data_IF_335727019489
#
_entry.id   IF_335727019489
#
_cell.length_a   1.000
_cell.length_b   1.000
_cell.length_c   1.000
_cell.angle_alpha   90.00
_cell.angle_beta   90.00
_cell.angle_gamma   90.00
#
_symmetry.space_group_name_H-M   'P 1'
#
loop_
_entity.id
_entity.type
_entity.pdbx_description
1 polymer ?
#
# COMPACT_ATOMS: atom_id res chain seq x y z
N UNK A 1 -13.70 -19.18 10.94
CA UNK A 1 -15.02 -17.99 11.40
C UNK A 1 -14.50 -16.78 11.17
N UNK A 2 -14.83 -15.49 10.23
CA UNK A 2 -14.38 -14.98 9.88
C UNK A 2 -15.38 -13.68 10.96
N UNK A 3 -14.31 -12.99 11.71
CA UNK A 3 -15.13 -12.23 12.77
C UNK A 3 -15.22 -10.91 11.54
N UNK A 4 -16.36 -9.54 11.33
CA UNK A 4 -15.90 -8.73 10.77
C UNK A 4 -16.28 -7.74 12.07
N UNK A 5 -15.29 -6.60 12.03
CA UNK A 5 -15.26 -5.77 13.06
C UNK A 5 -15.03 -4.11 12.44
N UNK A 6 -16.16 -3.39 13.01
CA UNK A 6 -16.38 -1.89 12.20
C UNK A 6 -15.61 -1.32 12.91
N UNK A 7 -15.16 -0.24 12.04
CA UNK A 7 -14.76 0.58 13.33
C UNK A 7 -14.82 2.31 12.68
N UNK A 8 -15.54 2.74 13.00
CA UNK A 8 -16.81 4.50 12.72
C UNK A 8 -15.74 5.95 13.43
N UNK A 9 -15.56 6.11 12.10
CA UNK A 9 -14.16 7.86 12.62
C UNK A 9 -15.45 9.06 12.61
N UNK A 10 -14.52 9.72 13.51
CA UNK A 10 -16.06 11.01 13.24
C UNK A 10 -16.23 11.65 12.64
N UNK A 11 -15.29 11.40 11.06
CA UNK A 11 -14.99 12.14 10.08
C UNK A 11 -14.21 11.54 9.02
N UNK A 12 -13.89 12.52 7.69
CA UNK A 12 -12.72 11.88 6.83
C UNK A 12 -12.07 12.84 7.44
N UNK A 13 -10.79 11.86 8.48
CA UNK A 13 -9.56 12.84 8.60
C UNK A 13 -8.26 12.11 7.95
N UNK A 14 -8.07 11.66 6.55
CA UNK A 14 -7.77 11.00 5.55
C UNK A 14 -7.55 9.59 5.23
N UNK A 15 -6.51 9.63 4.63
CA UNK A 15 -6.49 7.67 4.13
C UNK A 15 -5.38 7.09 5.43
N UNK A 16 -4.44 7.71 5.57
CA UNK A 16 -3.24 7.56 6.83
C UNK A 16 -3.66 7.05 7.89
N UNK A 17 -5.00 8.28 8.50
CA UNK A 17 -4.97 8.02 9.58
C UNK A 17 -5.69 6.80 10.01
N UNK A 18 -6.78 6.51 8.95
CA UNK A 18 -7.94 5.55 8.71
C UNK A 18 -6.88 4.03 8.59
N UNK A 19 -5.58 3.95 8.26
CA UNK A 19 -4.81 2.80 7.89
C UNK A 19 -3.92 2.73 9.63
N UNK A 20 -3.54 3.58 10.24
CA UNK A 20 -2.75 4.23 11.42
C UNK A 20 -3.66 3.53 12.56
N UNK A 21 -4.98 3.69 12.62
CA UNK A 21 -5.96 3.34 13.73
C UNK A 21 -6.27 2.21 13.55
N UNK A 22 -6.77 1.67 12.33
CA UNK A 22 -6.73 0.21 11.94
C UNK A 22 -5.56 -0.71 12.53
N UNK A 23 -4.42 -0.25 12.02
CA UNK A 23 -3.25 -1.40 12.29
C UNK A 23 -3.08 -1.36 13.62
N UNK A 24 -2.89 -0.05 14.29
CA UNK A 24 -2.97 0.06 16.05
C UNK A 24 -4.21 -0.88 16.64
N UNK A 25 -5.40 -0.95 16.57
CA UNK A 25 -6.08 -1.51 16.71
C UNK A 25 -6.42 -2.88 16.55
N UNK A 26 -5.70 -3.41 15.54
CA UNK A 26 -5.75 -4.97 15.06
C UNK A 26 -4.44 -5.35 15.98
N UNK A 27 -3.22 -4.76 16.51
CA UNK A 27 -2.07 -5.28 16.79
C UNK A 27 -2.35 -5.07 18.60
N UNK A 28 -3.65 -4.16 19.15
CA UNK A 28 -3.74 -4.59 20.47
C UNK A 28 -4.81 -5.43 20.36
N UNK A 29 -5.47 -6.15 19.22
CA UNK A 29 -6.09 -7.27 19.54
C UNK A 29 -5.49 -8.53 19.30
N UNK A 30 -4.44 -8.42 19.38
CA UNK A 30 -3.35 -9.66 19.08
C UNK A 30 -3.73 -10.14 17.78
N UNK A 31 -3.29 -9.34 16.83
CA UNK A 31 -2.87 -9.67 15.28
C UNK A 31 -1.80 -9.79 14.80
N UNK A 32 -0.85 -10.56 13.85
CA UNK A 32 0.53 -10.62 13.78
C UNK A 32 0.52 -10.36 12.15
N UNK A 33 -0.62 -10.62 11.12
CA UNK A 33 -0.28 -10.40 9.87
C UNK A 33 -1.62 -9.42 9.50
N UNK A 34 -0.90 -8.47 9.09
CA UNK A 34 -2.02 -6.93 8.40
C UNK A 34 -2.04 -7.17 6.86
N UNK A 35 -3.22 -6.93 6.19
CA UNK A 35 -3.61 -6.99 5.10
C UNK A 35 -4.41 -6.24 4.74
N UNK A 36 -3.41 -4.71 4.12
CA UNK A 36 -4.15 -3.43 3.46
C UNK A 36 -5.29 -3.87 1.92
N UNK A 37 -6.08 -3.33 1.79
CA UNK A 37 -7.11 -3.42 0.23
C UNK A 37 -7.90 -2.75 0.78
N UNK A 38 -8.02 -2.20 -0.66
CA UNK A 38 -9.43 -1.35 -1.39
C UNK A 38 -10.51 -1.90 -1.20
N UNK A 39 -11.47 -1.26 -1.11
CA UNK A 39 -13.07 -2.18 -0.85
C UNK A 39 -13.95 -2.29 -1.73
N UNK A 40 -13.12 -1.71 -3.77
CA UNK A 40 -13.34 -1.44 -4.78
C UNK A 40 -13.62 -2.32 -5.63
N UNK A 41 -12.94 -3.54 -5.07
CA UNK A 41 -12.73 -4.18 -6.11
C UNK A 41 -11.86 -4.49 -7.33
N UNK A 42 -10.81 -3.63 -6.91
CA UNK A 42 -10.05 -3.06 -7.53
C UNK A 42 -8.56 -3.90 -7.23
N UNK A 43 -8.34 -4.88 -5.88
CA UNK A 43 -7.78 -5.92 -5.06
C UNK A 43 -8.37 -7.26 -5.28
N UNK A 44 -8.11 -8.27 -6.01
CA UNK A 44 -8.28 -9.34 -5.91
C UNK A 44 -8.45 -10.35 -4.92
N UNK A 45 -8.88 -10.80 -4.03
CA UNK A 45 -8.75 -11.31 -2.73
C UNK A 45 -7.83 -12.73 -2.91
N UNK A 46 -7.44 -13.20 -4.35
CA UNK A 46 -6.94 -14.47 -4.61
C UNK A 46 -5.15 -14.40 -4.64
N UNK A 47 -4.81 -13.30 -4.38
CA UNK A 47 -3.18 -12.68 -4.27
C UNK A 47 -3.13 -12.80 -3.06
N UNK A 48 -3.90 -13.05 -1.83
CA UNK A 48 -3.56 -13.21 -0.30
C UNK A 48 -3.07 -14.23 -0.25
N UNK A 49 -3.26 -15.22 -0.44
CA UNK A 49 -2.53 -16.71 -0.54
C UNK A 49 -0.81 -16.58 -0.59
N UNK A 50 -0.68 -16.01 -2.00
CA UNK A 50 0.81 -15.63 -2.65
C UNK A 50 1.55 -14.90 -1.40
N UNK A 51 0.54 -13.80 -0.91
CA UNK A 51 1.16 -13.21 0.34
C UNK A 51 1.67 -13.37 1.29
N UNK A 52 1.12 -14.65 1.72
CA UNK A 52 0.74 -15.33 3.07
C UNK A 52 2.12 -15.98 2.90
N UNK A 53 2.26 -17.09 1.52
CA UNK A 53 3.44 -17.65 1.56
C UNK A 53 4.33 -17.33 1.17
N UNK A 54 4.62 -15.71 0.96
CA UNK A 54 5.61 -15.01 1.16
C UNK A 54 6.35 -14.70 2.99
N UNK A 55 5.19 -13.79 3.40
CA UNK A 55 5.32 -14.08 4.74
C UNK A 55 5.94 -15.17 5.33
N UNK A 56 5.33 -16.11 5.28
CA UNK A 56 5.83 -17.35 5.45
C UNK A 56 7.57 -17.63 5.58
N UNK A 57 7.61 -17.26 4.67
CA UNK A 57 8.90 -17.30 3.99
C UNK A 57 9.94 -16.30 4.20
N UNK A 58 9.91 -15.77 5.62
CA UNK A 58 10.02 -15.07 6.53
C UNK A 58 10.80 -13.15 6.26
N UNK A 59 9.73 -12.88 4.88
CA UNK A 59 9.38 -11.46 4.72
C UNK A 59 8.76 -10.92 5.48
N UNK A 60 9.01 -9.86 5.93
CA UNK A 60 8.34 -8.75 7.20
C UNK A 60 7.24 -8.09 6.21
N UNK A 61 7.34 -7.18 4.62
CA UNK A 61 6.23 -6.86 3.81
C UNK A 61 6.45 -7.26 2.62
N UNK A 62 5.42 -7.63 2.32
CA UNK A 62 4.63 -8.04 1.14
C UNK A 62 3.97 -6.52 0.19
N UNK A 63 4.04 -6.98 -1.63
CA UNK A 63 3.35 -6.06 -1.74
C UNK A 63 2.96 -6.82 -2.69
N UNK A 64 1.59 -6.24 -3.31
CA UNK A 64 0.98 -6.72 -4.58
C UNK A 64 1.37 -6.31 -5.53
N UNK A 65 1.96 -6.06 -6.48
CA UNK A 65 3.09 -5.22 -7.40
C UNK A 65 2.33 -5.21 -8.64
N UNK A 66 1.47 -4.18 -9.29
CA UNK A 66 1.40 -4.24 -10.55
C UNK A 66 2.71 -3.75 -11.83
N UNK A 67 3.65 -3.67 -11.04
CA UNK A 67 4.83 -3.49 -11.97
C UNK A 67 5.83 -4.38 -12.29
N UNK A 68 6.33 -5.42 -11.27
CA UNK A 68 6.84 -5.99 -11.52
C UNK A 68 6.71 -7.72 -12.66
N UNK A 69 7.59 -8.47 -13.11
CA UNK A 69 6.91 -9.69 -13.91
C UNK A 69 6.34 -10.04 -13.59
N UNK A 70 4.79 -10.28 -14.67
CA UNK A 70 3.59 -10.35 -14.15
C UNK A 70 2.91 -10.00 -13.44
N UNK A 71 2.95 -8.89 -13.38
CA UNK A 71 2.06 -7.72 -12.46
C UNK A 71 1.46 -6.74 -13.88
N UNK A 72 -0.13 -6.54 -14.18
CA UNK A 72 -0.61 -5.58 -14.51
C UNK A 72 -1.60 -4.33 -13.97
N UNK A 73 -1.59 -4.06 -15.25
CA UNK A 73 -3.31 -2.76 -14.72
C UNK A 73 -4.55 -2.85 -15.74
N UNK A 74 -5.53 -3.38 -15.60
CA UNK A 74 -6.92 -3.63 -16.48
C UNK A 74 -7.56 -2.24 -16.41
N UNK A 75 -8.37 -1.70 -17.72
CA UNK A 75 -8.90 -0.97 -17.80
C UNK A 75 -8.13 1.12 -17.47
N UNK A 76 -7.23 0.83 -17.48
CA UNK A 76 -6.81 1.94 -16.79
C UNK A 76 -6.41 2.62 -18.70
N UNK A 77 -6.86 3.99 -18.64
CA UNK A 77 -6.36 5.06 -20.08
C UNK A 77 -4.92 4.66 -19.71
N UNK A 78 -4.52 5.15 -20.76
CA UNK A 78 -2.68 5.32 -21.14
C UNK A 78 -1.92 6.47 -20.51
N UNK A 79 -2.93 7.25 -20.42
CA UNK A 79 -2.23 8.45 -19.69
C UNK A 79 -1.87 8.50 -18.15
N UNK A 80 -3.05 7.86 -17.82
CA UNK A 80 -3.34 7.16 -16.49
C UNK A 80 -2.46 6.13 -15.61
N UNK A 81 -1.44 5.20 -16.65
CA UNK A 81 -0.87 4.36 -16.65
C UNK A 81 0.57 5.03 -16.70
N UNK A 82 0.78 5.64 -17.69
CA UNK A 82 1.90 6.45 -17.35
C UNK A 82 2.62 7.21 -16.36
N UNK A 83 1.68 7.89 -15.58
CA UNK A 83 1.49 9.22 -14.78
C UNK A 83 1.61 7.69 -13.60
N UNK A 84 1.39 6.70 -13.28
CA UNK A 84 1.40 5.71 -11.95
C UNK A 84 2.62 5.21 -12.36
N UNK A 85 3.19 4.74 -13.26
CA UNK A 85 4.50 4.10 -13.49
C UNK A 85 5.48 5.13 -13.29
N UNK A 86 5.13 6.29 -13.81
CA UNK A 86 6.11 7.44 -13.74
C UNK A 86 6.24 7.62 -12.26
N UNK A 87 5.41 8.01 -11.54
CA UNK A 87 5.42 8.49 -10.13
C UNK A 87 5.59 7.10 -9.35
N UNK A 88 5.88 5.89 -9.49
CA UNK A 88 6.92 4.96 -8.82
C UNK A 88 8.12 4.74 -9.08
N UNK A 89 8.35 5.07 -10.41
CA UNK A 89 9.27 5.05 -10.86
C UNK A 89 10.31 6.39 -10.55
N UNK A 90 9.65 7.60 -10.30
CA UNK A 90 10.35 8.70 -9.51
C UNK A 90 10.87 8.58 -8.09
N UNK A 91 9.72 7.86 -7.49
CA UNK A 91 9.72 7.97 -6.25
C UNK A 91 10.61 6.89 -5.82
N UNK A 92 11.13 5.93 -6.63
CA UNK A 92 12.09 4.59 -6.74
C UNK A 92 13.46 5.31 -6.90
N UNK A 93 13.58 5.85 -8.08
CA UNK A 93 15.00 6.67 -8.18
C UNK A 93 15.01 7.90 -6.85
N UNK A 94 14.26 8.74 -6.36
CA UNK A 94 14.40 9.88 -5.58
C UNK A 94 15.00 9.07 -4.01
N UNK A 95 14.14 7.94 -3.71
CA UNK A 95 14.23 7.29 -2.35
C UNK A 95 15.36 6.12 -2.66
N UNK A 96 16.14 5.74 -3.52
CA UNK A 96 16.75 5.02 -3.66
C UNK A 96 16.71 3.57 -3.49
N UNK A 97 15.63 3.07 -3.65
CA UNK A 97 14.58 1.37 -3.58
C UNK A 97 14.89 1.31 -4.12
N UNK A 98 14.85 -0.51 -4.00
CA UNK A 98 14.45 -1.28 -5.28
C UNK A 98 13.01 -1.73 -5.51
N UNK A 99 11.96 -1.19 -4.78
CA UNK A 99 10.14 -1.10 -5.07
C UNK A 99 9.96 -0.72 -6.13
N UNK A 100 9.32 -1.79 -6.83
CA UNK A 100 8.55 -1.08 -8.17
C UNK A 100 7.60 -0.18 -7.73
N UNK A 101 6.31 -1.12 -6.96
CA UNK A 101 5.27 -0.25 -6.89
C UNK A 101 5.02 0.38 -4.83
N UNK A 102 5.54 1.68 -5.56
CA UNK A 102 5.78 2.40 -3.73
C UNK A 102 4.00 2.97 -3.72
N UNK A 103 3.38 3.22 -4.83
CA UNK A 103 1.89 3.65 -4.49
C UNK A 103 0.76 2.83 -4.72
N UNK A 104 1.60 1.60 -5.30
CA UNK A 104 -0.25 0.37 -4.78
C UNK A 104 -0.61 0.91 -2.51
N UNK A 105 -1.51 0.52 -3.20
CA UNK A 105 -2.38 0.27 -1.44
C UNK A 105 -2.60 -1.40 -0.95
N UNK A 106 -2.31 -2.58 -1.62
CA UNK A 106 -2.20 -4.00 -1.40
C UNK A 106 -1.03 -3.98 -1.19
N UNK A 107 -1.12 -4.27 0.07
CA UNK A 107 -0.25 -4.26 1.19
C UNK A 107 -0.36 -5.55 2.16
N UNK A 108 0.84 -6.51 2.71
CA UNK A 108 0.69 -7.56 3.77
C UNK A 108 2.10 -7.02 4.66
N UNK A 109 1.33 -6.35 5.50
CA UNK A 109 2.42 -7.04 6.32
C UNK A 109 2.76 -7.56 8.00
N UNK A 110 3.92 -7.66 8.33
CA UNK A 110 3.87 -8.15 10.03
C UNK A 110 3.25 -7.49 10.71
N UNK A 111 3.19 -8.14 12.51
CA UNK A 111 3.52 -6.80 13.29
C UNK A 111 4.88 -6.86 13.59
N UNK A 112 5.81 -7.45 13.31
CA UNK A 112 7.36 -6.60 13.48
C UNK A 112 7.23 -5.87 12.37
N UNK A 113 7.16 -5.75 11.22
CA UNK A 113 6.99 -4.68 10.30
C UNK A 113 6.52 -3.03 10.32
N UNK A 114 5.19 -3.39 11.05
CA UNK A 114 4.51 -2.04 11.48
C UNK A 114 5.21 -1.62 13.16
N UNK A 115 5.38 -2.33 13.95
CA UNK A 115 6.31 -1.63 15.02
C UNK A 115 7.31 -1.05 14.46
N UNK A 116 8.27 -1.89 13.98
CA UNK A 116 9.50 -1.84 13.46
C UNK A 116 9.93 0.37 13.03
N UNK A 117 8.57 -0.01 12.08
CA UNK A 117 8.44 1.87 11.62
C UNK A 117 7.88 2.75 12.13
N UNK A 118 7.54 2.59 13.78
CA UNK A 118 6.76 3.50 14.60
C UNK A 118 5.48 4.60 13.69
N UNK A 119 3.99 3.87 14.15
CA UNK A 119 3.77 4.35 13.21
C UNK A 119 3.38 5.52 13.66
N UNK A 120 3.13 6.08 15.15
CA UNK A 120 2.64 7.46 15.50
C UNK A 120 3.67 8.19 14.38
N UNK A 121 4.64 8.33 14.53
CA UNK A 121 5.77 9.22 13.51
C UNK A 121 5.55 9.49 12.07
N UNK A 122 4.25 8.38 11.59
CA UNK A 122 3.70 8.52 10.50
C UNK A 122 3.35 10.00 9.79
N UNK A 123 3.58 10.62 8.70
CA UNK A 123 3.03 12.31 8.96
C UNK A 123 2.42 12.20 7.36
N UNK A 124 2.55 11.71 6.25
CA UNK A 124 2.08 11.66 5.10
C UNK A 124 0.22 11.25 5.59
N UNK A 125 -0.27 11.74 4.36
CA UNK A 125 -1.62 11.53 3.47
C UNK A 125 -1.89 10.78 2.69
N UNK A 126 -3.15 10.31 2.48
CA UNK A 126 -3.11 10.30 0.83
C UNK A 126 -2.30 9.35 0.10
N UNK A 127 -1.58 9.65 -0.94
CA UNK A 127 -1.20 8.38 -1.60
C UNK A 127 0.47 8.69 -1.05
N UNK A 128 1.07 9.45 -1.11
CA UNK A 128 2.52 9.68 0.48
C UNK A 128 2.33 8.60 1.28
N UNK A 129 1.27 8.69 2.00
CA UNK A 129 1.28 7.63 2.95
C UNK A 129 1.81 6.12 2.49
N UNK A 130 1.13 5.34 1.72
CA UNK A 130 1.73 4.09 0.41
C UNK A 130 3.45 4.20 0.32
N UNK A 131 3.88 5.48 -0.05
CA UNK A 131 4.90 5.56 -0.37
C UNK A 131 5.79 5.56 1.14
N UNK A 132 5.65 6.10 2.36
CA UNK A 132 5.89 6.55 3.29
C UNK A 132 6.52 4.86 4.45
N UNK A 133 5.13 4.85 4.14
CA UNK A 133 5.37 3.12 4.88
C UNK A 133 6.43 2.21 4.06
N UNK A 134 6.10 1.77 2.64
CA UNK A 134 6.94 0.93 2.55
C UNK A 134 8.71 1.59 2.43
N UNK A 135 8.81 3.08 1.99
CA UNK A 135 10.29 3.37 2.37
C UNK A 135 10.74 3.14 3.83
N UNK A 136 10.01 3.60 4.78
CA UNK A 136 10.78 3.10 6.48
C UNK A 136 10.90 1.96 6.62
N UNK A 137 9.79 0.83 5.90
CA UNK A 137 10.56 -0.32 6.04
C UNK A 137 11.79 -0.78 4.94
N UNK A 138 12.26 -0.16 3.98
CA UNK A 138 13.41 -0.10 3.21
C UNK A 138 14.39 0.59 4.43
N UNK A 139 14.31 1.51 4.66
CA UNK A 139 15.02 2.21 5.85
C UNK A 139 15.19 1.01 6.68
N UNK A 140 14.75 0.65 7.34
CA UNK A 140 14.62 -0.38 8.78
C UNK A 140 15.44 -1.66 7.96
N UNK A 141 15.76 -1.97 7.06
CA UNK A 141 16.42 -3.37 5.95
C UNK A 141 15.37 -4.31 6.47
N UNK A 142 14.12 -3.76 6.49
CA UNK A 142 12.91 -5.49 6.50
C UNK A 142 13.05 -5.98 5.52
N UNK A 143 12.86 -7.50 5.85
CA UNK A 143 12.69 -8.31 4.61
C UNK A 143 11.23 -7.76 3.30
N UNK A 144 11.38 -6.95 1.97
CA UNK A 144 10.36 -6.75 1.52
C UNK A 144 10.22 -7.76 0.20
N UNK A 145 9.14 -8.13 0.00
CA UNK A 145 9.07 -8.81 -1.55
C UNK A 145 8.06 -8.39 -2.22
N UNK A 146 7.99 -8.31 -3.92
CA UNK A 146 7.34 -7.87 -4.39
C UNK A 146 6.07 -8.46 -5.31
N UNK A 147 4.90 -9.12 -4.95
CA UNK A 147 4.10 -10.44 -5.95
C UNK A 147 3.55 -10.00 -6.82
N UNK A 148 3.21 -10.18 -8.01
CA UNK A 148 2.85 -9.71 -9.36
C UNK A 148 1.09 -9.94 -8.82
N UNK A 149 0.11 -8.56 -9.45
CA UNK A 149 -1.06 -8.96 -9.27
C UNK A 149 -1.65 -8.35 -10.59
N UNK A 150 -3.01 -8.41 -11.09
CA UNK A 150 -3.48 -7.48 -11.71
C UNK A 150 -4.65 -6.73 -11.25
N UNK A 151 -4.14 -5.70 -11.22
CA UNK A 151 -5.15 -4.47 -10.49
C UNK A 151 -6.51 -4.11 -11.74
N UNK A 152 -7.33 -4.22 -11.29
CA UNK A 152 -8.94 -3.92 -12.23
C UNK A 152 -9.22 -2.31 -11.52
N UNK A 153 -9.68 -1.76 -12.82
CA UNK A 153 -10.28 -0.46 -12.23
C UNK A 153 -11.26 -0.76 -11.48
N UNK A 154 -11.77 0.42 -10.55
CA UNK A 154 -12.91 -0.22 -9.87
C UNK A 154 -14.17 0.10 -10.73
N UNK A 155 -15.31 -0.67 -9.78
CA UNK A 155 -16.59 -1.32 -10.95
C UNK A 155 -17.38 0.15 -10.86
N UNK A 156 -17.21 0.76 -10.12
CA UNK A 156 -18.02 1.36 -9.23
C UNK A 156 -16.89 3.09 -8.83
N UNK A 157 -18.07 4.31 -9.33
CA UNK A 157 -17.46 5.65 -8.39
C UNK A 157 -16.12 5.97 -9.24
N UNK A 158 -15.88 7.25 -9.64
CA UNK A 158 -14.70 7.73 -9.95
C UNK A 158 -13.36 8.14 -9.32
N UNK A 159 -11.97 7.76 -10.20
CA UNK A 159 -10.83 7.99 -9.54
C UNK A 159 -10.74 9.31 -8.92
N UNK A 160 -10.34 9.49 -7.40
CA UNK A 160 -9.85 10.94 -6.49
C UNK A 160 -8.58 11.62 -7.33
N UNK A 161 -7.96 10.29 -8.18
CA UNK A 161 -6.20 11.12 -8.81
C UNK A 161 -6.54 12.33 -9.38
N UNK A 162 -6.47 13.63 -9.16
CA UNK A 162 -6.31 14.80 -9.41
C UNK A 162 -4.66 15.30 -9.84
N UNK A 163 -4.74 16.16 -10.97
CA UNK A 163 -3.29 16.44 -11.30
C UNK A 163 -2.61 17.00 -10.14
N UNK A 164 -3.00 18.18 -8.96
CA UNK A 164 -3.26 18.71 -7.81
C UNK A 164 -2.77 17.13 -6.56
N UNK A 165 -3.18 16.49 -6.21
CA UNK A 165 -2.76 15.32 -5.51
C UNK A 165 -1.34 14.70 -6.20
N UNK A 166 -1.05 14.62 -7.45
CA UNK A 166 -0.04 14.04 -7.83
C UNK A 166 0.89 15.08 -7.62
N UNK A 167 0.89 16.52 -8.18
CA UNK A 167 1.71 17.18 -8.13
C UNK A 167 2.12 17.53 -6.10
N UNK A 168 1.32 17.27 -5.49
CA UNK A 168 1.60 17.16 -4.07
C UNK A 168 2.16 16.21 -3.37
N UNK A 169 2.07 14.66 -3.81
CA UNK A 169 2.37 13.70 -3.50
C UNK A 169 4.12 13.74 -3.72
N UNK A 170 4.20 14.66 -4.89
CA UNK A 170 5.37 14.79 -5.71
C UNK A 170 6.55 15.44 -4.71
N UNK A 171 5.91 16.62 -3.83
CA UNK A 171 6.53 17.53 -3.69
C UNK A 171 6.47 17.28 -2.04
N UNK A 172 5.62 16.08 -1.73
CA UNK A 172 5.93 15.99 -0.20
C UNK A 172 6.70 14.18 -0.04
N UNK A 173 7.60 14.09 -1.19
CA UNK A 173 8.48 13.15 -1.25
C UNK A 173 10.00 13.11 -0.56
N UNK A 174 9.85 14.51 -0.15
CA UNK A 174 11.29 14.99 0.48
C UNK A 174 10.47 15.55 2.09
#
# INVERSE_FOLDING_TARGET
DGKLYIMHRKGKLGLGTAYIEGFKWAISNGFDIFISQDADFSHNPIYIKDMLKLVDAGNDLVIGSRYVKGGSVVNWGFLRKLISKGGSLYSRILLLTNIHDLTGGYNCYTKKSLETINLDTIISNGYCFQIEMKFRNALAKLKIKETPIVFEDRRVGKSKMSKKIFIEAMINVF
#
